data_IF_871562574901
#
_entry.id   IF_871562574901
#
_cell.length_a   1.000
_cell.length_b   1.000
_cell.length_c   1.000
_cell.angle_alpha   90.00
_cell.angle_beta   90.00
_cell.angle_gamma   90.00
#
_symmetry.space_group_name_H-M   'P 1'
#
loop_
_entity.id
_entity.type
_entity.pdbx_description
1 polymer ?
#
# COMPACT_ATOMS: atom_id res chain seq x y z
N UNK A 1 -3.48 19.04 21.89
CA UNK A 1 -1.99 18.90 22.31
C UNK A 1 -1.07 18.42 21.02
N UNK A 2 0.18 19.11 21.67
CA UNK A 2 1.24 18.74 20.05
C UNK A 2 1.89 17.04 20.26
N UNK A 3 1.81 16.35 19.27
CA UNK A 3 1.83 15.04 18.78
C UNK A 3 0.87 14.13 19.21
N UNK A 4 -0.42 14.70 20.01
CA UNK A 4 -1.04 13.64 20.86
C UNK A 4 -1.84 12.50 19.70
N UNK A 5 -1.33 11.10 20.20
CA UNK A 5 -2.16 10.29 19.78
C UNK A 5 -3.56 9.80 19.40
N UNK A 6 -4.28 9.62 18.74
CA UNK A 6 -5.48 9.15 18.70
C UNK A 6 -6.03 7.73 18.74
N UNK A 7 -6.10 6.84 19.41
CA UNK A 7 -6.44 5.50 19.58
C UNK A 7 -8.17 5.52 20.27
N UNK A 8 -8.44 4.84 18.76
CA UNK A 8 -9.89 3.97 18.63
C UNK A 8 -9.65 2.58 18.63
N UNK A 9 -9.10 2.41 19.64
CA UNK A 9 -8.44 0.16 19.55
C UNK A 9 -9.50 -0.20 20.26
N UNK A 10 -11.00 -0.13 19.85
CA UNK A 10 -11.94 -1.16 20.46
C UNK A 10 -12.84 -1.01 19.29
N UNK A 11 -12.91 -2.15 19.42
CA UNK A 11 -14.50 -2.45 18.18
C UNK A 11 -15.22 -1.04 17.98
N UNK A 12 -15.06 -0.22 16.90
CA UNK A 12 -15.91 0.34 16.83
C UNK A 12 -17.08 0.18 15.99
N UNK A 13 -18.01 0.40 15.66
CA UNK A 13 -18.75 1.14 14.52
C UNK A 13 -19.22 2.24 13.21
N UNK A 14 -18.50 2.88 12.90
CA UNK A 14 -18.32 3.74 11.95
C UNK A 14 -19.38 3.56 10.87
N UNK A 15 -20.36 4.17 10.52
CA UNK A 15 -21.39 3.97 9.46
C UNK A 15 -21.64 5.71 8.61
N UNK A 16 -20.50 6.24 9.00
CA UNK A 16 -20.23 7.39 8.30
C UNK A 16 -18.80 8.11 8.42
N UNK A 17 -18.75 8.73 7.45
CA UNK A 17 -17.04 9.72 7.43
C UNK A 17 -17.18 10.29 8.84
N UNK A 18 -15.34 9.40 9.11
CA UNK A 18 -14.96 9.97 10.28
C UNK A 18 -13.97 11.01 9.96
N UNK A 19 -13.46 12.07 10.24
CA UNK A 19 -12.85 13.12 10.02
C UNK A 19 -11.90 13.10 11.35
N UNK A 20 -10.60 13.15 11.01
CA UNK A 20 -9.73 13.71 11.88
C UNK A 20 -8.60 15.22 11.43
N UNK A 21 -8.84 15.32 13.21
CA UNK A 21 -8.10 16.82 13.42
C UNK A 21 -6.53 17.07 14.15
N UNK A 22 -6.00 16.96 13.87
CA UNK A 22 -4.41 16.26 14.17
C UNK A 22 -3.32 17.56 13.52
N UNK A 23 -2.33 17.60 14.58
CA UNK A 23 -0.79 17.67 14.04
C UNK A 23 -0.24 16.72 13.42
N UNK A 24 0.64 17.05 12.10
CA UNK A 24 1.24 15.96 11.52
C UNK A 24 2.25 15.29 12.29
N UNK A 25 2.43 15.34 13.26
CA UNK A 25 3.46 14.44 14.34
C UNK A 25 2.40 13.35 15.08
N UNK A 26 1.25 13.46 14.90
CA UNK A 26 0.21 12.61 16.04
C UNK A 26 0.18 11.51 14.93
N UNK A 27 -0.12 10.33 15.66
CA UNK A 27 -0.48 8.39 15.28
C UNK A 27 -1.42 8.65 15.77
N UNK A 28 -2.84 7.67 14.66
CA UNK A 28 -3.98 7.56 14.41
C UNK A 28 -4.15 5.62 14.68
N UNK A 29 -4.47 5.13 15.09
CA UNK A 29 -4.96 4.08 15.77
C UNK A 29 -6.42 4.25 15.27
N UNK A 30 -7.28 3.05 14.74
CA UNK A 30 -8.45 3.06 14.62
C UNK A 30 -9.01 1.76 14.31
N UNK A 31 -9.70 0.55 15.13
CA UNK A 31 -10.16 -0.60 14.94
C UNK A 31 -11.62 -0.52 14.72
N UNK A 32 -12.20 -0.67 13.55
CA UNK A 32 -13.71 -0.79 12.65
C UNK A 32 -14.60 -1.70 12.58
N UNK A 33 -15.33 -2.45 13.15
CA UNK A 33 -15.62 -4.15 12.53
C UNK A 33 -16.81 -3.53 11.55
N UNK A 34 -16.91 -2.51 10.08
CA UNK A 34 -17.87 -2.28 9.25
C UNK A 34 -16.31 -2.46 8.39
N UNK A 35 -16.34 -1.39 7.27
CA UNK A 35 -16.02 -0.92 5.91
C UNK A 35 -15.09 0.04 6.41
N UNK A 36 -14.05 1.11 6.43
CA UNK A 36 -13.85 2.41 6.61
C UNK A 36 -13.42 2.69 5.80
N UNK A 37 -13.88 4.35 5.91
CA UNK A 37 -12.93 5.29 4.60
C UNK A 37 -12.11 6.44 5.53
N UNK A 38 -11.07 6.71 4.88
CA UNK A 38 -10.19 7.28 5.55
C UNK A 38 -10.64 8.75 4.65
N UNK A 39 -10.64 9.49 5.86
CA UNK A 39 -11.04 11.16 4.73
C UNK A 39 -9.43 11.42 4.92
N UNK A 40 -9.29 12.83 4.51
CA UNK A 40 -8.38 13.43 4.12
C UNK A 40 -7.26 13.51 5.71
N UNK A 41 -5.97 13.45 5.43
CA UNK A 41 -5.40 13.39 6.68
C UNK A 41 -3.63 13.41 6.70
N UNK A 42 -3.32 14.28 7.13
CA UNK A 42 -1.85 14.43 7.38
C UNK A 42 -1.53 13.92 9.01
N UNK A 43 -0.91 13.33 9.02
CA UNK A 43 -0.42 12.50 10.37
C UNK A 43 0.92 12.16 10.05
N UNK A 44 1.83 11.35 10.93
CA UNK A 44 2.96 10.56 11.70
C UNK A 44 3.15 9.22 11.34
N UNK A 45 2.45 9.11 11.48
CA UNK A 45 1.82 7.38 11.59
C UNK A 45 -0.08 6.89 11.53
N UNK A 46 -0.28 6.10 10.58
CA UNK A 46 -1.70 6.07 10.64
C UNK A 46 -1.68 3.98 10.09
N UNK A 47 -2.61 3.42 11.56
CA UNK A 47 -2.93 2.41 12.03
C UNK A 47 -4.60 1.86 11.62
N UNK A 48 -5.18 1.67 10.80
CA UNK A 48 -6.53 0.88 10.94
C UNK A 48 -6.19 -0.73 10.46
N UNK A 49 -7.54 -1.10 11.24
CA UNK A 49 -8.10 -2.61 11.45
C UNK A 49 -9.36 -2.03 11.13
N UNK A 50 -9.96 -2.61 9.88
CA UNK A 50 -11.48 -2.65 9.62
C UNK A 50 -12.11 -4.31 8.94
N UNK A 51 -13.29 -4.25 9.56
CA UNK A 51 -14.21 -5.57 9.22
C UNK A 51 -14.51 -5.50 8.17
N UNK A 52 -14.27 -4.72 7.34
CA UNK A 52 -14.97 -4.91 5.92
C UNK A 52 -13.97 -4.19 5.12
N UNK A 53 -14.32 -3.61 3.70
CA UNK A 53 -13.22 -2.74 3.25
C UNK A 53 -12.12 -1.69 4.05
N UNK A 54 -11.30 -1.36 3.36
CA UNK A 54 -10.74 0.17 3.95
C UNK A 54 -10.66 0.77 2.41
N UNK A 55 -11.03 2.05 2.55
CA UNK A 55 -10.73 3.11 1.74
C UNK A 55 -10.70 4.21 1.93
N UNK A 56 -9.99 5.09 0.82
CA UNK A 56 -9.47 6.77 0.95
C UNK A 56 -11.15 7.68 -0.11
N UNK A 57 -11.15 8.50 0.46
CA UNK A 57 -11.99 9.90 -0.38
C UNK A 57 -11.16 10.82 -0.17
N UNK A 58 -9.79 11.07 0.63
CA UNK A 58 -9.06 12.24 0.67
C UNK A 58 -7.51 12.07 0.90
N UNK A 59 -7.26 12.65 0.13
CA UNK A 59 -5.44 12.19 0.19
C UNK A 59 -4.89 12.45 1.51
N UNK A 60 -3.96 11.51 1.36
CA UNK A 60 -3.15 10.68 2.39
C UNK A 60 -2.04 11.29 2.75
N UNK A 61 -1.31 12.33 3.62
CA UNK A 61 0.15 12.45 3.81
C UNK A 61 0.56 11.89 5.20
N UNK A 62 1.18 10.67 5.19
CA UNK A 62 1.61 9.82 6.14
C UNK A 62 3.28 10.11 6.61
N UNK A 63 3.71 10.57 7.41
CA UNK A 63 5.20 11.28 7.35
C UNK A 63 6.10 9.94 7.39
N UNK A 64 5.55 8.39 8.10
CA UNK A 64 6.34 7.21 9.17
C UNK A 64 5.85 6.05 8.31
N UNK A 65 4.85 5.62 9.17
CA UNK A 65 4.28 4.41 8.34
C UNK A 65 2.96 4.48 8.49
N UNK A 66 2.01 3.30 7.52
CA UNK A 66 0.93 2.95 7.09
C UNK A 66 0.72 1.50 7.57
N UNK A 67 0.07 1.01 8.72
CA UNK A 67 -0.99 -0.33 8.62
C UNK A 67 -2.06 -0.60 8.27
N UNK A 68 -2.20 -1.26 7.10
CA UNK A 68 -3.68 -1.55 6.80
C UNK A 68 -4.10 -3.06 7.03
N UNK A 69 -5.31 -3.46 8.04
CA UNK A 69 -5.79 -4.33 7.97
C UNK A 69 -7.11 -4.75 7.70
N UNK A 70 -7.44 -5.57 6.68
CA UNK A 70 -9.33 -6.09 6.58
C UNK A 70 -9.06 -7.30 7.34
N UNK A 71 -10.09 -7.21 7.99
CA UNK A 71 -10.66 -8.71 8.81
C UNK A 71 -12.24 -9.75 8.52
N UNK A 72 -12.66 -8.57 7.92
CA UNK A 72 -13.85 -9.64 6.78
C UNK A 72 -12.98 -10.21 5.67
N UNK A 73 -13.29 -11.59 5.39
CA UNK A 73 -13.20 -12.49 4.32
C UNK A 73 -13.41 -11.85 2.91
N UNK A 74 -12.37 -11.64 2.29
CA UNK A 74 -12.53 -10.72 1.33
C UNK A 74 -12.96 -9.03 1.13
N UNK A 75 -11.98 -8.47 2.55
CA UNK A 75 -12.04 -6.89 2.73
C UNK A 75 -10.91 -6.73 1.51
N UNK A 76 -11.04 -5.62 1.11
CA UNK A 76 -9.94 -4.68 0.02
C UNK A 76 -9.55 -3.52 0.45
N UNK A 77 -8.43 -3.49 0.35
CA UNK A 77 -7.87 -2.36 0.36
C UNK A 77 -7.85 -1.36 -1.15
N UNK A 78 -7.96 -0.65 -0.87
CA UNK A 78 -7.95 0.91 -2.15
C UNK A 78 -8.05 1.95 -2.14
N UNK A 79 -6.87 2.20 -1.89
CA UNK A 79 -6.28 4.30 -2.00
C UNK A 79 -6.48 4.25 -3.24
N UNK A 80 -7.21 5.19 -3.51
CA UNK A 80 -7.10 5.35 -5.45
C UNK A 80 -6.78 6.92 -4.98
N UNK A 81 -6.71 8.21 -3.85
CA UNK A 81 -6.19 9.32 -4.66
C UNK A 81 -4.62 9.33 -4.00
N UNK A 82 -4.38 10.35 -4.64
CA UNK A 82 -2.99 10.99 -5.01
C UNK A 82 -2.42 10.93 -3.26
N UNK A 83 -1.76 9.60 -3.11
CA UNK A 83 -1.26 10.18 -1.34
C UNK A 83 0.24 9.66 -1.54
N UNK A 84 0.75 10.91 -0.37
CA UNK A 84 1.75 10.77 0.35
C UNK A 84 2.58 9.71 1.33
N UNK A 85 3.19 8.65 1.61
CA UNK A 85 3.69 7.72 2.19
C UNK A 85 5.13 7.70 2.20
N UNK A 86 5.64 8.33 3.15
CA UNK A 86 7.30 8.80 3.57
C UNK A 86 7.47 7.63 4.47
N UNK A 87 6.80 6.67 4.55
CA UNK A 87 7.31 5.27 5.02
C UNK A 87 6.75 4.19 4.87
N UNK A 88 7.17 3.05 5.34
CA UNK A 88 6.87 1.45 5.14
C UNK A 88 4.74 1.88 5.18
N UNK A 89 4.42 1.10 3.94
CA UNK A 89 3.25 0.76 3.93
C UNK A 89 2.96 -1.01 3.89
N UNK A 90 2.21 -1.47 5.08
CA UNK A 90 2.13 -2.49 5.34
C UNK A 90 0.37 -3.20 4.86
N UNK A 91 0.02 -4.12 4.34
CA UNK A 91 -1.60 -4.03 4.07
C UNK A 91 -1.43 -5.70 4.85
N UNK A 92 -2.51 -6.02 5.23
CA UNK A 92 -3.12 -7.11 5.23
C UNK A 92 -3.93 -7.51 5.25
N UNK A 93 -4.60 -8.19 4.26
CA UNK A 93 -6.57 -8.49 3.42
C UNK A 93 -5.97 -10.58 3.42
N UNK A 94 -7.44 -10.38 3.75
CA UNK A 94 -7.85 -11.78 4.01
C UNK A 94 -8.22 -12.65 2.58
N UNK A 95 -8.57 -14.05 2.42
CA UNK A 95 -9.17 -14.44 0.84
C UNK A 95 -8.98 -14.25 0.26
N UNK A 96 -10.20 -13.72 -0.69
CA UNK A 96 -9.78 -13.03 -1.85
C UNK A 96 -9.41 -11.27 -2.41
N UNK A 97 -9.14 -10.98 -1.05
CA UNK A 97 -9.29 -9.43 -0.58
C UNK A 97 -7.60 -8.84 -1.77
N UNK A 98 -8.15 -7.59 -2.33
CA UNK A 98 -7.24 -7.06 -3.03
C UNK A 98 -6.78 -5.87 -2.54
N UNK A 99 -5.77 -5.11 -3.34
CA UNK A 99 -4.67 -4.25 -2.24
C UNK A 99 -4.57 -3.59 -4.10
N UNK A 100 -4.71 -1.85 -3.93
CA UNK A 100 -4.87 -1.15 -4.76
C UNK A 100 -4.28 0.40 -3.95
N UNK A 101 -3.29 0.52 -4.62
CA UNK A 101 -2.31 1.85 -3.89
C UNK A 101 -2.20 3.03 -5.32
N UNK A 102 -1.95 4.19 -5.18
CA UNK A 102 -1.71 5.28 -5.54
C UNK A 102 -1.05 6.05 -4.78
N UNK A 103 0.31 6.38 -5.11
CA UNK A 103 1.87 7.15 -4.16
C UNK A 103 1.59 7.82 -5.67
N UNK A 104 1.31 9.32 -5.90
CA UNK A 104 1.77 9.82 -7.13
C UNK A 104 2.21 11.12 -6.79
N UNK A 105 2.62 10.82 -5.50
CA UNK A 105 3.52 12.46 -5.31
C UNK A 105 5.54 11.55 -5.36
N UNK A 106 5.46 10.75 -4.82
CA UNK A 106 6.93 10.21 -4.21
C UNK A 106 7.17 8.70 -4.63
N UNK A 107 8.25 8.26 -4.08
CA UNK A 107 8.26 6.62 -4.11
C UNK A 107 7.58 5.94 -3.19
N UNK A 108 7.61 4.94 -3.02
CA UNK A 108 6.98 4.18 -2.14
C UNK A 108 7.46 2.86 -1.97
N UNK A 109 7.56 2.84 -0.35
CA UNK A 109 8.35 1.77 0.38
C UNK A 109 7.40 0.56 0.94
N UNK A 110 7.09 -0.82 0.32
CA UNK A 110 6.16 -2.02 0.83
C UNK A 110 7.06 -2.40 2.00
N UNK A 111 6.31 -2.42 3.02
CA UNK A 111 6.39 -3.00 4.10
C UNK A 111 5.83 -4.38 4.05
N UNK A 112 5.77 -5.41 4.74
CA UNK A 112 4.77 -6.92 5.12
C UNK A 112 3.74 -6.34 4.36
N UNK A 113 3.13 -7.02 3.13
CA UNK A 113 2.37 -6.81 2.37
C UNK A 113 1.77 -8.80 2.58
N UNK A 114 0.24 -8.55 2.88
CA UNK A 114 -0.24 -10.13 2.23
C UNK A 114 -1.57 -10.13 1.70
N UNK A 115 -1.73 -10.34 0.27
CA UNK A 115 -3.19 -10.10 -0.08
C UNK A 115 -3.35 -10.50 -1.55
N UNK A 116 -4.20 -11.08 -1.70
CA UNK A 116 -4.87 -11.74 -3.16
C UNK A 116 -4.54 -11.13 -4.26
N UNK A 117 -4.58 -10.11 -4.38
CA UNK A 117 -3.66 -9.16 -5.93
C UNK A 117 -3.04 -7.84 -5.36
N UNK A 118 -2.21 -7.12 -6.03
CA UNK A 118 -1.66 -6.07 -5.60
C UNK A 118 -1.59 -5.17 -7.11
N UNK A 119 -2.27 -4.62 -7.01
CA UNK A 119 -2.34 -3.08 -7.79
C UNK A 119 -1.59 -2.04 -6.83
N UNK A 120 -0.35 -1.40 -7.76
CA UNK A 120 0.48 -0.59 -7.12
C UNK A 120 0.45 0.75 -8.22
N UNK A 121 0.37 1.98 -8.43
CA UNK A 121 1.11 3.08 -8.88
C UNK A 121 1.46 3.62 -7.80
N UNK A 122 2.96 4.57 -8.39
CA UNK A 122 3.88 5.39 -8.06
C UNK A 122 4.30 6.18 -8.93
N UNK A 123 4.57 7.70 -8.02
CA UNK A 123 5.32 8.59 -9.52
C UNK A 123 6.64 8.04 -9.33
N UNK A 124 7.77 7.40 -7.96
CA UNK A 124 8.97 7.52 -7.85
C UNK A 124 9.48 6.23 -7.79
N UNK A 125 10.70 5.55 -7.21
CA UNK A 125 10.78 4.42 -7.09
C UNK A 125 9.43 3.43 -6.37
N UNK A 126 9.90 1.99 -6.00
CA UNK A 126 8.89 1.22 -5.46
C UNK A 126 9.94 0.06 -5.01
N UNK A 127 9.89 0.47 -4.02
CA UNK A 127 10.80 -0.35 -2.60
C UNK A 127 10.33 -1.51 -1.91
N UNK A 128 10.74 -2.02 -1.29
CA UNK A 128 10.39 -2.94 -0.65
C UNK A 128 11.33 -3.11 0.81
N UNK A 129 10.77 -3.62 2.22
CA UNK A 129 11.83 -3.05 3.63
C UNK A 129 11.22 -4.58 4.43
N UNK A 130 9.97 -5.48 3.72
CA UNK A 130 9.59 -6.47 4.27
C UNK A 130 9.06 -7.45 3.36
N UNK A 131 8.36 -8.98 3.61
CA UNK A 131 7.96 -9.66 3.07
C UNK A 131 6.93 -9.21 2.19
N UNK A 132 6.50 -9.65 1.23
CA UNK A 132 5.72 -9.47 0.08
C UNK A 132 4.84 -10.93 -0.17
N UNK A 133 3.41 -11.10 0.28
CA UNK A 133 2.99 -12.07 -0.41
C UNK A 133 1.50 -11.89 -1.12
N UNK A 134 1.84 -12.33 -2.54
CA UNK A 134 0.33 -12.04 -3.40
C UNK A 134 0.25 -13.16 -3.43
N UNK A 135 -1.01 -13.81 -3.98
CA UNK A 135 -1.26 -15.31 -4.08
C UNK A 135 -2.02 -14.92 -5.54
N UNK A 136 -2.04 -14.16 -5.84
CA UNK A 136 -2.43 -13.77 -7.32
C UNK A 136 -1.75 -12.94 -8.15
N UNK A 137 -2.13 -11.79 -9.03
CA UNK A 137 -1.51 -10.89 -9.30
C UNK A 137 -0.93 -9.77 -9.12
N UNK A 138 0.10 -9.75 -9.69
CA UNK A 138 0.41 -8.46 -9.25
C UNK A 138 1.28 -7.83 -10.26
N UNK A 139 0.86 -6.26 -10.24
CA UNK A 139 1.22 -4.96 -10.82
C UNK A 139 1.17 -3.90 -10.65
N UNK A 140 2.83 -3.44 -10.91
CA UNK A 140 3.43 -2.38 -10.58
C UNK A 140 3.68 -1.28 -11.92
N UNK A 141 3.81 -0.07 -11.38
CA UNK A 141 3.12 1.09 -12.48
C UNK A 141 4.40 2.02 -11.54
N UNK A 142 5.04 2.38 -12.42
CA UNK A 142 6.22 3.59 -12.02
C UNK A 142 6.04 4.44 -12.42
N UNK A 143 5.51 4.17 -14.13
CA UNK A 143 5.99 5.19 -15.32
C UNK A 143 5.69 6.78 -15.44
N UNK A 144 5.16 7.44 -14.15
CA UNK A 144 4.95 8.50 -14.09
C UNK A 144 6.54 9.06 -13.64
N UNK A 145 7.41 8.04 -12.89
CA UNK A 145 8.82 8.79 -12.70
C UNK A 145 9.78 8.64 -13.89
N UNK A 146 10.64 9.43 -13.90
CA UNK A 146 11.22 9.39 -14.73
C UNK A 146 12.95 8.38 -14.16
N UNK A 147 13.25 7.27 -15.01
CA UNK A 147 13.76 6.66 -14.66
C UNK A 147 14.20 5.64 -13.41
N UNK A 148 12.58 5.54 -12.98
CA UNK A 148 13.05 5.16 -11.45
C UNK A 148 12.79 3.93 -11.15
N UNK A 149 13.56 3.36 -10.52
CA UNK A 149 13.81 1.96 -9.99
C UNK A 149 12.42 1.34 -9.52
N UNK A 150 12.35 -0.25 -9.61
CA UNK A 150 11.43 -1.00 -8.77
C UNK A 150 12.31 -2.29 -8.19
N UNK A 151 12.59 -2.01 -7.13
CA UNK A 151 13.73 -3.03 -6.05
C UNK A 151 12.51 -3.61 -5.20
N UNK A 152 12.74 -4.57 -5.64
CA UNK A 152 12.19 -5.68 -4.55
C UNK A 152 12.93 -7.09 -4.48
N UNK A 153 13.45 -6.65 -3.35
CA UNK A 153 15.04 -7.38 -3.18
C UNK A 153 14.41 -8.11 -1.47
N UNK A 154 13.63 -8.22 -0.96
CA UNK A 154 13.37 -9.06 0.32
C UNK A 154 12.73 -10.28 -0.10
N UNK A 155 13.10 -11.41 0.37
CA UNK A 155 12.24 -12.67 0.03
C UNK A 155 11.07 -13.23 -0.33
N UNK A 156 10.38 -12.24 -1.16
CA UNK A 156 8.67 -12.21 -0.99
C UNK A 156 8.49 -13.70 -2.21
N UNK A 157 6.76 -13.76 -2.59
CA UNK A 157 6.10 -14.80 -2.95
C UNK A 157 5.21 -13.91 -3.71
N UNK A 158 5.38 -14.13 -5.52
CA UNK A 158 4.18 -14.04 -6.12
C UNK A 158 3.53 -15.36 -6.54
N UNK A 159 2.57 -15.39 -6.88
CA UNK A 159 2.22 -16.91 -6.99
C UNK A 159 1.59 -16.56 -8.73
N UNK A 160 1.06 -15.67 -8.55
CA UNK A 160 0.57 -15.34 -10.77
C UNK A 160 1.59 -14.19 -11.14
N UNK A 161 0.87 -14.44 -12.08
CA UNK A 161 1.79 -12.95 -12.96
C UNK A 161 1.65 -11.48 -12.71
N UNK A 162 3.45 -11.48 -12.79
CA UNK A 162 3.98 -10.42 -12.21
C UNK A 162 3.82 -9.34 -13.45
N UNK A 163 3.06 -8.00 -13.86
CA UNK A 163 3.83 -6.84 -14.39
C UNK A 163 4.23 -5.75 -13.87
N UNK A 164 5.09 -5.23 -14.97
CA UNK A 164 5.65 -3.87 -14.95
C UNK A 164 5.24 -3.12 -15.85
N UNK A 165 5.05 -1.45 -15.58
CA UNK A 165 4.74 -1.05 -16.44
C UNK A 165 6.17 0.61 -15.84
N UNK A 166 6.45 0.56 -16.56
CA UNK A 166 7.71 1.25 -16.05
C UNK A 166 8.28 2.02 -17.70
N UNK A 167 9.28 3.41 -17.46
CA UNK A 167 10.00 4.20 -18.45
C UNK A 167 11.48 3.20 -18.82
N UNK A 168 11.68 3.11 -19.78
CA UNK A 168 12.53 2.81 -21.09
C UNK A 168 14.13 2.73 -20.01
N UNK A 169 13.99 3.67 -18.93
CA UNK A 169 15.38 3.83 -18.20
C UNK A 169 15.46 3.40 -17.25
N UNK A 170 14.52 2.86 -16.51
CA UNK A 170 14.49 2.12 -15.25
C UNK A 170 14.85 1.00 -15.25
N UNK A 171 15.64 0.53 -14.13
CA UNK A 171 16.09 -0.59 -13.80
C UNK A 171 14.71 -1.82 -12.91
N UNK A 172 14.70 -3.06 -12.95
CA UNK A 172 13.77 -3.71 -12.35
C UNK A 172 14.36 -4.57 -11.46
N UNK A 173 14.44 -4.59 -10.50
CA UNK A 173 14.84 -6.04 -9.57
C UNK A 173 13.93 -6.70 -8.85
N UNK A 174 13.89 -8.74 -8.75
CA UNK A 174 12.44 -8.69 -8.23
C UNK A 174 13.56 -10.17 -7.55
N UNK A 175 13.18 -10.66 -6.35
CA UNK A 175 13.58 -11.71 -5.71
C UNK A 175 12.08 -12.20 -4.86
N UNK A 176 12.07 -13.47 -5.71
CA UNK A 176 11.10 -14.58 -5.16
C UNK A 176 11.56 -15.59 -5.00
N UNK A 177 10.54 -16.16 -3.78
CA UNK A 177 10.72 -17.59 -3.21
C UNK A 177 9.69 -18.54 -3.94
N UNK A 178 9.03 -18.16 -5.26
CA UNK A 178 7.73 -18.83 -6.13
C UNK A 178 8.35 -19.08 -7.32
N UNK A 179 7.98 -19.69 -7.93
CA UNK A 179 7.46 -19.81 -9.61
C UNK A 179 6.86 -18.29 -10.27
N UNK A 180 6.99 -17.59 -10.56
CA UNK A 180 6.26 -16.64 -11.08
C UNK A 180 6.56 -16.51 -12.69
N UNK A 181 5.22 -15.81 -12.78
CA UNK A 181 5.85 -15.50 -14.72
C UNK A 181 5.93 -13.81 -14.95
N UNK A 182 6.81 -13.18 -16.06
CA UNK A 182 6.55 -12.44 -15.83
C UNK A 182 5.80 -11.49 -17.73
N UNK A 183 5.10 -11.04 -17.36
CA UNK A 183 4.51 -10.40 -18.91
C UNK A 183 5.46 -10.21 -20.03
N UNK A 184 5.25 -10.44 -21.17
CA UNK A 184 5.77 -9.97 -22.26
C UNK A 184 5.72 -8.65 -22.11
N UNK A 185 6.92 -8.10 -23.33
CA UNK A 185 6.78 -6.28 -23.28
C UNK A 185 7.66 -5.35 -22.18
N UNK A 186 8.19 -6.03 -21.55
CA UNK A 186 8.56 -5.25 -20.71
C UNK A 186 9.88 -5.00 -20.87
N UNK A 187 10.08 -3.10 -21.27
CA UNK A 187 11.01 -2.21 -22.07
C UNK A 187 11.97 -1.72 -20.86
N UNK A 188 12.78 -2.52 -20.22
CA UNK A 188 13.71 -1.84 -19.21
C UNK A 188 14.88 -1.72 -19.38
N UNK A 189 15.94 -0.94 -18.68
CA UNK A 189 17.36 -0.71 -18.86
C UNK A 189 17.90 -2.00 -18.46
N UNK A 190 17.53 -2.55 -16.87
CA UNK A 190 18.69 -3.95 -16.79
C UNK A 190 16.96 -4.45 -16.29
N UNK A 191 16.56 -5.91 -15.97
CA UNK A 191 16.23 -6.93 -15.04
C UNK A 191 16.78 -7.97 -14.72
N UNK A 192 17.20 -8.16 -13.10
CA UNK A 192 17.72 -9.27 -12.58
C UNK A 192 17.01 -9.34 -11.19
#
# INVERSE_FOLDING_TARGET
>A
GTNAAIALDSANVFTGAVSFTTDTGSDITIVDTTAFDVQALAVNSLSVSAGGDISDSGVLDIATTVSLTTTASNGNVVLDQASDFDGALSVTTDGTGTTSVTNLTDSIELGTITTAQLALSAAGAITDSGVVTVSGTTALDNSAGTDAAITLDSASTYTGDVTFTVDAGSDVTITDNSAYAIQSGLNVNNLS
#
